data_IF_045384775259
#
_entry.id   IF_045384775259
#
_cell.length_a   1.000
_cell.length_b   1.000
_cell.length_c   1.000
_cell.angle_alpha   90.00
_cell.angle_beta   90.00
_cell.angle_gamma   90.00
#
_symmetry.space_group_name_H-M   'P 1'
#
loop_
_entity.id
_entity.type
_entity.pdbx_description
1 polymer ?
#
# COMPACT_ATOMS: atom_id res chain seq x y z
N UNK A 1 10.78 2.47 28.80
CA UNK A 1 10.71 1.09 28.04
C UNK A 1 11.87 1.18 27.21
N UNK A 2 12.68 0.23 26.62
CA UNK A 2 13.91 0.07 25.69
C UNK A 2 13.14 0.24 23.70
N UNK A 3 13.43 1.32 23.31
CA UNK A 3 12.53 1.58 21.94
C UNK A 3 12.57 0.44 20.80
N UNK A 4 13.37 -0.37 20.93
CA UNK A 4 13.02 -1.41 19.82
C UNK A 4 12.06 -2.72 20.90
N UNK A 5 12.14 -2.26 22.00
CA UNK A 5 10.89 -3.54 23.19
C UNK A 5 9.28 -2.80 22.61
N UNK A 6 9.53 -1.28 22.11
CA UNK A 6 8.45 -0.47 22.54
C UNK A 6 7.94 -0.87 20.52
N UNK A 7 8.76 -0.68 19.66
CA UNK A 7 9.25 -1.27 18.18
C UNK A 7 8.07 -2.58 18.08
N UNK A 8 8.19 -3.24 18.89
CA UNK A 8 7.91 -4.79 18.77
C UNK A 8 6.94 -4.77 19.29
N UNK A 9 6.32 -4.22 20.67
CA UNK A 9 4.99 -4.41 20.88
C UNK A 9 3.97 -3.95 19.85
N UNK A 10 4.66 -2.43 19.40
CA UNK A 10 3.39 -1.81 18.44
C UNK A 10 3.17 -2.23 16.65
N UNK A 11 4.24 -3.35 16.32
CA UNK A 11 4.11 -4.32 15.87
C UNK A 11 3.40 -5.32 15.79
N UNK A 12 3.47 -5.75 16.92
CA UNK A 12 1.97 -6.93 17.08
C UNK A 12 0.90 -6.49 17.81
N UNK A 13 0.49 -5.44 18.18
CA UNK A 13 -0.33 -4.87 18.08
C UNK A 13 -1.19 -4.86 16.94
N UNK A 14 -0.42 -3.92 15.23
CA UNK A 14 -0.46 -4.01 14.23
C UNK A 14 -0.97 -5.14 13.58
N UNK A 15 0.11 -6.50 13.90
CA UNK A 15 -0.12 -7.55 13.52
C UNK A 15 -1.15 -8.10 13.67
N UNK A 16 -1.78 -7.88 15.10
CA UNK A 16 -3.28 -8.95 15.63
C UNK A 16 -4.52 -8.00 14.73
N UNK A 17 -4.52 -6.83 14.83
CA UNK A 17 -5.89 -5.87 14.13
C UNK A 17 -5.76 -6.37 12.78
N UNK A 18 -4.64 -6.45 12.03
CA UNK A 18 -4.31 -6.54 10.52
C UNK A 18 -5.13 -7.47 10.08
N UNK A 19 -4.93 -8.68 10.99
CA UNK A 19 -4.69 -10.33 10.78
C UNK A 19 -6.23 -10.07 11.05
N UNK A 20 -6.62 -10.09 12.43
CA UNK A 20 -8.51 -9.37 12.59
C UNK A 20 -8.98 -8.94 11.67
N UNK A 21 -8.77 -7.76 11.22
CA UNK A 21 -9.48 -7.21 9.93
C UNK A 21 -9.30 -7.84 8.49
N UNK A 22 -8.14 -8.79 7.92
CA UNK A 22 -8.70 -9.53 6.86
C UNK A 22 -9.16 -10.82 6.85
N UNK A 23 -8.90 -11.23 8.03
CA UNK A 23 -9.60 -12.69 8.31
C UNK A 23 -11.21 -11.87 7.98
N UNK A 24 -11.89 -11.08 9.02
CA UNK A 24 -13.14 -10.73 8.85
C UNK A 24 -13.66 -10.32 7.71
N UNK A 25 -12.73 -9.16 7.03
CA UNK A 25 -12.83 -8.82 5.13
C UNK A 25 -13.07 -10.33 4.64
N UNK A 26 -12.06 -11.30 4.69
CA UNK A 26 -12.35 -11.99 3.52
C UNK A 26 -13.01 -13.62 3.58
N UNK A 27 -12.74 -14.12 5.22
CA UNK A 27 -13.64 -15.17 5.42
C UNK A 27 -15.37 -14.65 5.97
N UNK A 28 -15.33 -13.77 6.81
CA UNK A 28 -16.68 -13.64 7.25
C UNK A 28 -17.90 -13.25 5.98
N UNK A 29 -18.38 -14.31 5.81
CA UNK A 29 -19.39 -13.52 4.80
C UNK A 29 -20.70 -13.32 5.04
N UNK A 30 -20.78 -13.92 6.58
CA UNK A 30 -22.46 -13.70 7.03
C UNK A 30 -23.56 -14.40 6.10
N UNK A 31 -24.69 -14.02 6.34
CA UNK A 31 -25.75 -14.26 5.19
C UNK A 31 -26.05 -12.86 4.43
N UNK A 32 -26.54 -13.11 3.02
CA UNK A 32 -26.94 -12.20 1.95
C UNK A 32 -26.28 -12.82 0.35
N UNK A 33 -27.17 -11.98 -0.50
CA UNK A 33 -27.52 -12.47 -1.71
C UNK A 33 -27.32 -11.16 -2.38
N UNK A 34 -26.38 -11.25 -3.77
CA UNK A 34 -26.26 -10.27 -4.92
C UNK A 34 -27.42 -9.73 -5.15
N UNK A 35 -27.14 -8.24 -4.97
CA UNK A 35 -28.39 -7.23 -5.17
C UNK A 35 -27.89 -6.24 -6.61
N UNK A 36 -28.94 -6.13 -7.24
CA UNK A 36 -28.43 -4.61 -8.37
C UNK A 36 -29.51 -3.46 -7.22
N UNK A 37 -28.69 -2.30 -7.03
CA UNK A 37 -29.21 -1.34 -7.06
C UNK A 37 -28.53 -0.25 -7.77
N UNK A 38 -29.20 0.86 -8.28
CA UNK A 38 -29.51 2.23 -8.60
C UNK A 38 -28.19 2.75 -8.23
N UNK A 39 -26.71 3.08 -8.89
CA UNK A 39 -25.68 4.24 -8.29
C UNK A 39 -26.34 5.48 -8.41
N UNK A 40 -25.68 6.96 -8.22
CA UNK A 40 -25.79 7.73 -8.15
C UNK A 40 -26.24 8.51 -9.38
N UNK A 41 -25.21 8.19 -10.48
CA UNK A 41 -26.03 8.36 -11.87
C UNK A 41 -26.63 7.69 -12.44
N UNK A 42 -27.80 6.84 -11.70
CA UNK A 42 -28.75 5.86 -12.38
C UNK A 42 -28.63 4.80 -13.04
N UNK A 43 -27.28 4.59 -13.07
CA UNK A 43 -26.94 2.92 -13.68
C UNK A 43 -27.05 2.05 -12.61
N UNK A 44 -27.74 0.38 -12.97
CA UNK A 44 -27.26 -0.33 -12.14
C UNK A 44 -26.42 -1.04 -11.95
N UNK A 45 -26.21 -1.42 -10.44
CA UNK A 45 -24.75 -1.82 -10.03
C UNK A 45 -24.96 -3.11 -8.99
N UNK A 46 -24.15 -4.56 -9.71
CA UNK A 46 -24.57 -5.19 -8.72
C UNK A 46 -23.51 -5.49 -7.64
N UNK A 47 -24.01 -5.25 -6.30
CA UNK A 47 -23.62 -5.27 -5.24
C UNK A 47 -22.99 -7.10 -4.55
N UNK A 48 -21.50 -6.77 -4.27
CA UNK A 48 -21.39 -8.30 -3.28
C UNK A 48 -22.27 -8.89 -2.54
N UNK A 49 -22.87 -8.22 -1.67
CA UNK A 49 -24.55 -8.55 -0.72
C UNK A 49 -23.77 -9.55 0.21
N UNK A 50 -22.73 -9.57 0.47
CA UNK A 50 -22.09 -10.41 1.59
C UNK A 50 -20.98 -10.16 2.17
N UNK A 51 -21.07 -10.37 3.48
CA UNK A 51 -19.55 -9.95 4.42
C UNK A 51 -19.18 -8.91 4.52
N UNK A 52 -18.07 -8.54 4.83
CA UNK A 52 -17.53 -7.01 5.34
C UNK A 52 -17.67 -5.86 4.06
N UNK A 53 -17.72 -6.75 2.95
CA UNK A 53 -17.73 -5.78 1.54
C UNK A 53 -19.14 -5.81 1.11
N UNK A 54 -20.07 -6.46 1.74
CA UNK A 54 -21.50 -6.31 1.19
C UNK A 54 -21.91 -5.18 0.08
N UNK A 55 -21.70 -3.77 0.60
CA UNK A 55 -22.00 -2.81 -0.19
C UNK A 55 -21.47 -1.87 -1.33
N UNK A 56 -20.17 -3.16 -1.43
CA UNK A 56 -19.67 -2.70 -2.83
C UNK A 56 -19.99 -3.51 -3.83
N UNK A 57 -19.61 -2.76 -4.97
CA UNK A 57 -19.71 -3.73 -6.61
C UNK A 57 -19.20 -5.22 -5.93
N UNK A 58 -19.08 -6.06 -6.87
CA UNK A 58 -18.28 -7.19 -6.98
C UNK A 58 -16.98 -6.63 -7.14
N UNK A 59 -16.58 -5.95 -8.04
CA UNK A 59 -15.64 -5.74 -8.82
C UNK A 59 -14.29 -5.02 -7.29
N UNK A 60 -15.34 -4.19 -6.63
CA UNK A 60 -14.66 -3.55 -5.36
C UNK A 60 -14.62 -4.57 -4.16
N UNK A 61 -15.64 -5.38 -3.98
CA UNK A 61 -15.41 -5.93 -3.10
C UNK A 61 -14.44 -7.71 -3.05
N UNK A 62 -13.77 -8.14 -4.62
CA UNK A 62 -13.06 -8.48 -4.68
C UNK A 62 -11.32 -7.98 -4.49
N UNK A 63 -11.51 -6.78 -5.18
CA UNK A 63 -10.54 -6.02 -4.58
C UNK A 63 -10.05 -5.85 -3.52
N UNK A 64 -11.32 -5.74 -2.31
CA UNK A 64 -10.49 -5.40 -0.87
C UNK A 64 -10.25 -6.50 -0.16
N UNK A 65 -10.66 -8.07 -0.62
CA UNK A 65 -10.57 -9.53 -0.33
C UNK A 65 -9.58 -9.42 -0.84
N UNK A 66 -8.49 -9.11 -2.13
CA UNK A 66 -7.34 -9.89 -2.45
C UNK A 66 -6.43 -8.72 -1.67
N UNK A 67 -6.68 -7.65 -1.49
CA UNK A 67 -6.16 -7.01 -0.52
C UNK A 67 -5.62 -6.95 0.78
N UNK A 68 -6.79 -8.04 1.42
CA UNK A 68 -6.60 -8.54 2.60
C UNK A 68 -5.82 -9.88 2.38
N UNK A 69 -5.92 -10.65 1.68
CA UNK A 69 -4.97 -11.89 1.46
C UNK A 69 -3.23 -11.43 1.27
N UNK A 70 -3.38 -10.19 0.38
CA UNK A 70 -1.51 -10.19 0.76
C UNK A 70 -1.83 -9.31 1.78
N UNK A 71 -1.83 -8.84 2.81
CA UNK A 71 -1.40 -8.27 4.14
C UNK A 71 -1.54 -9.36 5.05
N UNK A 72 -2.20 -10.52 5.01
CA UNK A 72 -2.03 -12.11 6.01
C UNK A 72 -1.04 -12.62 5.66
N UNK A 73 -1.35 -12.91 3.92
CA UNK A 73 -0.18 -13.97 3.59
C UNK A 73 1.44 -13.15 3.19
N UNK A 74 1.55 -12.04 2.96
CA UNK A 74 2.95 -11.30 3.04
C UNK A 74 3.11 -10.48 3.98
N UNK A 75 2.33 -9.57 4.25
CA UNK A 75 2.59 -7.96 5.24
C UNK A 75 2.89 -8.49 6.15
N UNK A 76 1.81 -9.58 7.14
CA UNK A 76 2.19 -9.90 8.59
C UNK A 76 3.26 -11.04 9.09
N UNK A 77 3.72 -11.88 8.03
CA UNK A 77 4.79 -11.98 8.19
C UNK A 77 6.08 -11.96 8.34
N UNK A 78 6.07 -10.60 7.15
CA UNK A 78 7.27 -9.52 6.73
C UNK A 78 7.10 -8.89 7.96
N UNK A 79 6.24 -8.32 8.74
CA UNK A 79 6.18 -7.35 9.87
C UNK A 79 6.76 -8.33 11.13
N UNK A 80 6.47 -9.71 11.32
CA UNK A 80 6.61 -9.93 12.23
C UNK A 80 8.46 -10.15 12.49
N UNK A 81 8.39 -11.09 11.29
CA UNK A 81 10.07 -11.44 10.79
C UNK A 81 11.10 -10.18 11.02
N UNK A 82 10.52 -9.08 10.86
CA UNK A 82 11.27 -8.19 10.59
C UNK A 82 11.76 -7.68 12.07
N UNK A 83 10.51 -7.21 12.72
CA UNK A 83 10.23 -6.56 14.07
C UNK A 83 10.97 -7.59 15.11
N UNK A 84 10.85 -9.03 15.19
CA UNK A 84 11.96 -9.66 15.89
C UNK A 84 13.25 -9.49 15.28
N UNK A 85 13.95 -9.24 14.28
CA UNK A 85 15.22 -9.08 13.61
C UNK A 85 15.86 -7.86 13.95
N UNK A 86 15.06 -6.46 14.06
CA UNK A 86 15.27 -5.28 14.69
C UNK A 86 16.30 -4.92 15.51
N UNK A 87 16.81 -5.94 16.72
CA UNK A 87 17.52 -6.21 17.54
C UNK A 87 18.94 -6.82 17.54
N UNK A 88 18.92 -7.61 15.94
CA UNK A 88 20.40 -8.10 15.26
C UNK A 88 20.77 -7.66 14.35
N UNK A 89 19.86 -7.32 13.07
CA UNK A 89 20.13 -6.82 12.13
C UNK A 89 19.34 -5.39 12.10
N UNK A 90 19.92 -4.13 12.67
CA UNK A 90 19.19 -2.66 12.79
C UNK A 90 18.62 -2.75 11.17
N UNK A 91 18.90 -2.65 10.18
CA UNK A 91 18.48 -3.32 8.24
C UNK A 91 16.87 -3.28 8.78
N UNK A 92 16.53 -4.36 9.54
CA UNK A 92 15.24 -5.12 9.53
C UNK A 92 14.23 -3.54 9.91
N UNK A 93 14.84 -3.04 10.55
CA UNK A 93 14.10 -1.88 10.88
C UNK A 93 13.35 -1.02 9.69
N UNK A 94 14.31 -0.90 8.70
CA UNK A 94 13.87 -0.30 7.29
C UNK A 94 12.85 -0.53 6.37
N UNK A 95 13.05 -2.28 6.20
CA UNK A 95 11.99 -2.82 5.91
C UNK A 95 10.78 -3.02 6.66
N UNK A 96 11.03 -3.52 8.19
CA UNK A 96 9.83 -3.18 9.04
C UNK A 96 8.82 -1.81 8.58
N UNK A 97 9.65 -0.57 7.93
CA UNK A 97 8.71 0.69 8.04
C UNK A 97 8.08 0.88 7.01
N UNK A 98 8.69 0.10 6.13
CA UNK A 98 8.35 0.02 4.47
C UNK A 98 6.99 -1.06 4.89
N UNK A 99 6.92 -1.50 5.30
CA UNK A 99 5.70 -2.64 5.75
C UNK A 99 4.93 -2.09 6.10
N UNK A 100 5.10 -1.11 7.83
CA UNK A 100 4.04 -0.36 8.16
C UNK A 100 3.70 0.32 7.71
N UNK A 101 4.40 1.43 6.60
CA UNK A 101 3.46 2.17 5.65
C UNK A 101 2.45 1.80 4.71
N UNK A 102 3.19 -0.05 3.90
CA UNK A 102 1.70 -0.45 3.73
C UNK A 102 0.42 -0.53 4.06
N UNK A 103 0.71 -1.57 5.58
CA UNK A 103 -0.24 -1.52 6.30
C UNK A 103 -1.54 -0.35 6.56
N UNK A 104 -0.56 0.99 6.82
CA UNK A 104 -1.21 2.40 6.88
C UNK A 104 -2.06 2.93 5.98
N UNK A 105 -1.12 2.49 4.87
CA UNK A 105 -1.97 2.65 3.16
C UNK A 105 -3.38 2.13 3.38
N UNK A 106 -2.86 0.73 3.23
CA UNK A 106 -4.40 -0.36 3.78
C UNK A 106 -5.07 0.25 4.39
N UNK A 107 -5.25 0.45 5.86
CA UNK A 107 -6.08 0.55 6.52
C UNK A 107 -6.69 2.04 6.26
N UNK A 108 -6.07 3.26 5.41
CA UNK A 108 -6.70 5.09 5.48
C UNK A 108 -7.71 4.11 4.36
N UNK A 109 -7.24 3.22 3.45
CA UNK A 109 -8.19 2.78 2.23
C UNK A 109 -9.42 1.93 3.09
N UNK A 110 -9.09 1.37 3.96
CA UNK A 110 -10.36 1.25 4.31
C UNK A 110 -10.71 1.87 5.27
N UNK A 111 -10.82 3.08 5.88
CA UNK A 111 -11.59 3.37 6.94
C UNK A 111 -12.19 4.49 6.12
N UNK A 112 -11.67 5.44 4.74
CA UNK A 112 -12.18 6.11 4.11
C UNK A 112 -13.00 6.18 2.70
N UNK A 113 -12.47 4.95 2.65
CA UNK A 113 -12.96 3.68 1.00
C UNK A 113 -14.02 2.98 1.49
N UNK A 114 -13.89 1.85 2.37
CA UNK A 114 -15.10 0.90 2.72
C UNK A 114 -16.29 0.97 3.08
N UNK A 115 -17.41 0.88 2.55
CA UNK A 115 -18.96 1.61 2.54
C UNK A 115 -18.70 1.19 4.09
N UNK A 116 -19.42 2.34 4.88
CA UNK A 116 -19.73 2.43 6.41
C UNK A 116 -20.44 0.76 6.70
N UNK A 117 -19.69 0.53 8.14
CA UNK A 117 -20.39 -0.81 8.76
C UNK A 117 -19.95 -1.22 9.80
N UNK A 118 -20.57 -2.16 10.75
CA UNK A 118 -20.13 -2.51 11.60
C UNK A 118 -18.86 -3.10 12.03
N UNK A 119 -17.45 -3.22 11.02
CA UNK A 119 -16.52 -2.81 11.56
C UNK A 119 -15.66 -1.52 11.31
N UNK A 120 -16.20 -0.55 11.58
CA UNK A 120 -15.79 0.75 11.50
C UNK A 120 -14.66 0.92 12.25
N UNK A 121 -15.12 0.79 13.74
CA UNK A 121 -14.20 1.38 14.45
C UNK A 121 -13.34 0.17 14.42
N UNK A 122 -13.15 -1.22 14.04
CA UNK A 122 -11.92 -1.99 13.90
C UNK A 122 -11.07 -1.66 12.89
N UNK A 123 -11.66 -0.89 11.43
CA UNK A 123 -10.35 -0.50 10.70
C UNK A 123 -10.02 1.04 11.05
N UNK A 124 -10.85 1.86 11.53
CA UNK A 124 -10.21 2.76 12.85
C UNK A 124 -8.91 2.79 13.72
N UNK A 125 -9.53 1.57 14.35
CA UNK A 125 -7.91 0.89 15.24
C UNK A 125 -6.96 0.78 14.62
N UNK A 126 -6.78 0.00 13.60
CA UNK A 126 -6.31 -0.43 12.82
C UNK A 126 -5.54 0.91 11.70
N UNK A 127 -5.82 1.66 11.36
CA UNK A 127 -5.29 2.83 11.15
C UNK A 127 -4.74 3.71 12.01
N UNK A 128 -5.75 4.08 13.40
CA UNK A 128 -4.35 4.63 14.47
C UNK A 128 -3.22 4.04 14.69
N UNK A 129 -3.75 2.54 15.00
CA UNK A 129 -2.09 1.97 15.52
C UNK A 129 -1.28 1.49 13.93
N UNK A 130 -1.49 1.73 13.21
CA UNK A 130 -0.46 1.70 12.39
C UNK A 130 -0.11 2.93 12.01
N UNK A 131 -0.48 3.86 12.32
CA UNK A 131 -0.06 5.34 11.75
C UNK A 131 0.50 5.70 12.94
N UNK A 132 0.81 5.63 13.89
CA UNK A 132 1.12 6.00 15.05
C UNK A 132 2.41 5.41 14.78
N UNK A 133 2.14 3.47 15.17
CA UNK A 133 3.47 2.85 14.49
C UNK A 133 4.30 2.95 13.63
N UNK A 134 4.23 3.57 12.06
CA UNK A 134 4.64 4.29 11.37
C UNK A 134 5.58 5.34 11.41
N UNK A 135 4.78 6.27 12.36
CA UNK A 135 5.55 7.09 12.53
C UNK A 135 6.34 7.29 13.40
N UNK A 136 6.39 6.18 15.06
CA UNK A 136 7.28 5.89 15.48
C UNK A 136 8.69 5.03 15.29
N UNK A 137 8.37 4.11 14.02
CA UNK A 137 9.27 3.42 12.82
C UNK A 137 10.61 4.91 12.27
N UNK A 138 9.51 6.10 11.53
CA UNK A 138 10.06 6.90 11.12
C UNK A 138 11.28 7.99 12.22
N UNK A 139 10.57 8.18 13.53
CA UNK A 139 11.49 8.61 14.08
C UNK A 139 12.64 8.19 14.86
N UNK A 140 12.11 6.41 14.96
CA UNK A 140 13.65 5.61 15.40
C UNK A 140 14.45 5.82 14.33
N UNK A 141 14.24 5.83 12.74
CA UNK A 141 15.18 5.99 12.08
C UNK A 141 16.18 7.46 11.68
N UNK A 142 14.99 8.25 11.97
CA UNK A 142 15.64 9.78 12.05
C UNK A 142 16.78 9.79 13.21
N UNK A 143 16.52 9.05 14.14
CA UNK A 143 18.04 9.03 15.56
C UNK A 143 19.31 8.54 15.10
N UNK A 144 19.02 7.50 13.97
CA UNK A 144 20.49 7.15 13.28
C UNK A 144 20.90 7.26 12.11
N UNK A 145 22.36 7.55 12.04
CA UNK A 145 23.15 8.97 11.37
C UNK A 145 22.98 7.63 10.15
N UNK A 146 22.84 7.98 8.73
CA UNK A 146 22.72 6.80 7.61
C UNK A 146 23.20 7.74 6.58
N UNK A 147 24.53 7.79 6.75
CA UNK A 147 25.46 8.34 5.87
C UNK A 147 25.90 7.26 4.96
N UNK A 148 25.31 7.37 3.27
CA UNK A 148 26.58 6.81 2.34
C UNK A 148 28.04 6.75 2.56
N UNK A 149 28.13 5.85 2.75
CA UNK A 149 29.93 5.14 3.02
C UNK A 149 30.37 5.99 1.47
N UNK A 150 31.50 6.60 1.26
CA UNK A 150 32.01 7.33 0.23
C UNK A 150 32.07 6.75 -1.37
N UNK A 151 30.44 6.87 -1.76
CA UNK A 151 30.06 6.08 -2.95
C UNK A 151 29.64 6.44 -4.14
N UNK A 152 30.56 6.60 -5.32
CA UNK A 152 30.49 7.34 -6.46
C UNK A 152 28.65 7.44 -6.96
N UNK A 153 28.42 8.79 -7.09
CA UNK A 153 26.85 9.31 -7.23
C UNK A 153 26.41 7.94 -8.22
N UNK A 154 27.61 7.89 -9.33
CA UNK A 154 26.67 7.15 -10.14
C UNK A 154 25.67 5.71 -9.81
N UNK A 155 26.42 5.36 -9.19
CA UNK A 155 25.62 4.28 -8.21
C UNK A 155 24.45 3.87 -8.08
N UNK A 156 24.03 5.19 -7.38
CA UNK A 156 22.42 5.55 -7.12
C UNK A 156 21.65 6.20 -7.70
N UNK A 157 22.11 6.74 -8.70
CA UNK A 157 21.02 7.50 -9.77
C UNK A 157 20.26 6.51 -10.24
N UNK A 158 20.55 4.96 -10.52
CA UNK A 158 19.83 4.73 -10.87
C UNK A 158 18.58 4.39 -10.45
N UNK A 159 18.56 3.97 -9.10
CA UNK A 159 17.80 3.84 -8.06
C UNK A 159 16.69 5.04 -8.24
N UNK A 160 17.86 5.91 -7.72
CA UNK A 160 16.98 7.46 -7.81
C UNK A 160 15.80 7.86 -8.66
N UNK A 161 16.33 7.69 -10.28
CA UNK A 161 15.48 7.84 -11.20
C UNK A 161 14.22 6.86 -11.29
N UNK A 162 14.47 5.63 -10.99
CA UNK A 162 13.81 4.45 -10.49
C UNK A 162 12.15 5.52 -9.90
N UNK A 163 12.84 5.78 -8.47
CA UNK A 163 12.05 6.25 -7.32
C UNK A 163 11.12 7.55 -8.28
N UNK A 164 12.05 8.17 -9.21
CA UNK A 164 10.98 9.39 -9.24
C UNK A 164 10.09 8.94 -10.73
N UNK A 165 10.91 7.88 -11.35
CA UNK A 165 9.36 7.24 -12.16
C UNK A 165 8.56 6.73 -11.50
N UNK A 166 8.94 5.59 -10.83
CA UNK A 166 7.68 4.98 -9.80
C UNK A 166 6.86 5.98 -9.26
N UNK A 167 7.18 7.31 -8.59
CA UNK A 167 6.12 7.90 -8.03
C UNK A 167 5.24 8.73 -9.03
N UNK A 168 5.81 8.97 -10.21
CA UNK A 168 5.14 9.72 -11.26
C UNK A 168 4.46 8.41 -11.52
N UNK A 169 3.87 7.53 -11.88
CA UNK A 169 3.04 6.38 -12.01
C UNK A 169 1.55 6.65 -10.60
N UNK A 170 1.76 6.86 -9.83
CA UNK A 170 0.78 7.47 -9.20
C UNK A 170 -0.05 8.59 -9.42
N UNK A 171 0.55 9.73 -10.78
CA UNK A 171 -0.06 10.58 -11.94
C UNK A 171 -1.08 9.37 -12.83
N UNK A 172 -0.93 8.45 -13.51
CA UNK A 172 -1.77 7.90 -13.84
C UNK A 172 -3.58 8.08 -13.80
N UNK A 173 -3.96 8.28 -12.56
CA UNK A 173 -5.30 8.60 -11.90
C UNK A 173 -5.55 9.79 -12.66
N UNK A 174 -4.91 10.87 -13.01
CA UNK A 174 -4.79 11.51 -13.79
C UNK A 174 -5.53 11.84 -15.42
N UNK A 175 -5.35 10.51 -15.82
CA UNK A 175 -5.97 10.42 -16.89
C UNK A 175 -7.47 9.76 -17.14
N UNK A 176 -7.81 9.23 -15.39
CA UNK A 176 -9.38 9.19 -15.40
C UNK A 176 -9.41 10.01 -15.06
N UNK A 177 -9.35 11.21 -13.62
CA UNK A 177 -9.88 12.05 -13.15
C UNK A 177 -10.15 13.41 -13.84
N UNK A 178 -9.10 13.87 -15.15
CA UNK A 178 -9.45 14.77 -16.48
C UNK A 178 -10.85 14.66 -16.80
N UNK A 179 -10.58 13.58 -18.02
CA UNK A 179 -11.73 13.18 -18.67
C UNK A 179 -13.20 13.30 -17.95
N UNK A 180 -13.18 12.42 -16.82
CA UNK A 180 -14.22 12.31 -15.98
C UNK A 180 -14.64 14.16 -15.45
N UNK A 181 -14.37 15.17 -14.87
CA UNK A 181 -14.30 16.07 -15.10
C UNK A 181 -14.58 17.04 -16.35
N UNK A 182 -13.97 16.71 -17.33
CA UNK A 182 -14.93 17.46 -18.35
C UNK A 182 -15.80 16.69 -18.94
N UNK A 183 -16.37 15.90 -18.61
CA UNK A 183 -17.31 15.22 -19.76
C UNK A 183 -18.17 15.23 -18.61
N UNK A 184 -18.44 15.50 -17.35
CA UNK A 184 -19.06 15.52 -16.32
C UNK A 184 -19.36 13.87 -15.56
N UNK A 185 -19.03 13.08 -16.15
CA UNK A 185 -19.32 11.38 -16.02
C UNK A 185 -18.31 10.81 -14.90
N UNK A 186 -18.43 10.51 -13.73
CA UNK A 186 -17.78 9.83 -12.64
C UNK A 186 -18.09 8.37 -12.59
N UNK A 187 -18.33 7.67 -12.94
CA UNK A 187 -19.19 6.90 -13.35
C UNK A 187 -18.36 5.36 -12.96
N UNK A 188 -17.26 5.52 -13.87
CA UNK A 188 -16.43 4.68 -14.15
C UNK A 188 -15.31 3.76 -13.05
N UNK A 189 -15.18 4.97 -12.13
CA UNK A 189 -14.26 4.95 -11.38
C UNK A 189 -15.06 4.72 -10.06
N UNK A 190 -16.41 6.23 -9.59
CA UNK A 190 -16.67 5.69 -8.52
C UNK A 190 -17.91 4.91 -8.09
N UNK A 191 -18.38 4.26 -8.91
CA UNK A 191 -19.18 3.15 -8.52
C UNK A 191 -20.72 3.41 -7.67
N UNK A 192 -21.09 2.98 -6.56
CA UNK A 192 -21.86 3.01 -5.52
C UNK A 192 -20.88 4.01 -4.22
N UNK A 193 -20.09 4.64 -4.42
CA UNK A 193 -19.28 5.38 -3.65
C UNK A 193 -19.31 7.18 -3.47
N UNK A 194 -18.49 7.52 -2.88
CA UNK A 194 -18.87 9.16 -3.12
C UNK A 194 -17.27 9.78 -3.50
N UNK A 195 -16.02 8.58 -3.16
CA UNK A 195 -14.67 9.14 -3.45
C UNK A 195 -14.16 7.98 -3.67
N UNK A 196 -12.85 8.51 -3.96
CA UNK A 196 -11.74 7.18 -4.20
C UNK A 196 -10.38 7.66 -2.99
N UNK A 197 -10.26 6.70 -1.88
CA UNK A 197 -9.23 6.90 -1.21
C UNK A 197 -7.95 6.84 -2.04
N UNK A 198 -7.83 5.80 -2.79
CA UNK A 198 -6.57 5.40 -3.54
C UNK A 198 -6.14 6.89 -4.49
N UNK A 199 -7.30 7.19 -4.86
CA UNK A 199 -6.51 8.74 -5.72
C UNK A 199 -5.85 9.89 -5.33
N UNK A 200 -6.42 10.17 -4.07
CA UNK A 200 -6.19 10.95 -3.13
C UNK A 200 -4.83 10.88 -2.76
N UNK A 201 -4.62 9.66 -2.08
CA UNK A 201 -3.35 9.21 -1.46
C UNK A 201 -2.12 8.85 -2.57
N UNK A 202 -1.96 8.57 -3.39
CA UNK A 202 -1.54 8.20 -4.53
C UNK A 202 -0.79 9.64 -5.41
N UNK A 203 -1.80 10.37 -5.69
CA UNK A 203 -1.86 11.90 -6.07
C UNK A 203 -1.10 13.18 -5.10
N UNK A 204 -1.73 12.66 -3.80
CA UNK A 204 -1.27 13.93 -2.54
C UNK A 204 -0.26 13.69 -2.24
N UNK A 205 0.40 12.04 -1.58
CA UNK A 205 0.86 11.71 -0.64
C UNK A 205 2.31 10.90 -1.72
N UNK A 206 1.83 10.08 -2.30
CA UNK A 206 3.16 8.88 -2.63
C UNK A 206 4.14 9.85 -3.53
N UNK A 207 2.99 10.32 -4.70
CA UNK A 207 4.36 10.74 -6.08
C UNK A 207 4.65 11.65 -5.23
N UNK A 208 4.14 12.92 -4.26
CA UNK A 208 5.16 14.30 -3.47
C UNK A 208 6.41 13.05 -2.59
N UNK A 209 6.29 12.65 -2.16
CA UNK A 209 7.05 11.51 -1.21
C UNK A 209 8.10 10.89 -2.22
N UNK A 210 7.85 10.10 -3.14
CA UNK A 210 8.21 9.42 -3.61
C UNK A 210 9.86 10.53 -4.63
N UNK A 211 9.27 11.64 -5.21
CA UNK A 211 9.56 12.20 -5.74
C UNK A 211 10.72 13.12 -5.14
N UNK A 212 10.23 14.00 -3.85
CA UNK A 212 10.87 14.01 -2.77
C UNK A 212 12.05 13.48 -2.53
N UNK A 213 11.98 11.99 -2.07
CA UNK A 213 13.10 10.90 -1.68
C UNK A 213 14.36 10.98 -3.06
N UNK A 214 13.12 10.37 -4.26
CA UNK A 214 14.44 10.55 -4.96
C UNK A 214 15.33 11.54 -5.43
N UNK A 215 14.81 12.94 -5.65
CA UNK A 215 15.76 14.52 -5.67
C UNK A 215 16.91 13.84 -4.33
N UNK A 216 16.76 14.06 -3.24
CA UNK A 216 17.21 13.91 -2.16
C UNK A 216 18.35 12.75 -2.33
N UNK A 217 18.02 11.79 -2.70
CA UNK A 217 18.90 10.33 -2.81
C UNK A 217 20.14 11.29 -4.13
N UNK A 218 19.20 12.05 -5.82
CA UNK A 218 20.68 12.20 -6.54
C UNK A 218 21.57 13.22 -5.93
N UNK A 219 20.67 14.20 -4.67
CA UNK A 219 21.45 15.22 -4.16
C UNK A 219 22.27 14.94 -3.20
N UNK A 220 22.24 13.42 -2.76
CA UNK A 220 23.13 12.33 -1.61
C UNK A 220 22.86 13.29 -0.04
N UNK A 221 22.01 13.70 -0.05
CA UNK A 221 21.47 13.81 1.01
C UNK A 221 20.33 12.82 2.19
N UNK A 222 21.22 12.85 3.54
CA UNK A 222 20.55 11.83 4.12
C UNK A 222 19.57 11.06 4.01
N UNK A 223 18.22 11.94 3.99
CA UNK A 223 16.61 11.95 4.10
C UNK A 223 16.31 10.45 2.50
N UNK A 224 17.34 10.62 1.55
CA UNK A 224 17.05 10.03 0.59
C UNK A 224 17.38 8.84 0.60
N UNK A 225 18.76 9.11 1.60
CA UNK A 225 19.28 7.11 1.42
C UNK A 225 18.16 6.63 2.91
N UNK A 226 17.97 7.23 3.85
CA UNK A 226 17.30 7.05 4.65
C UNK A 226 15.61 6.23 4.25
N UNK A 227 14.99 6.94 3.25
CA UNK A 227 13.36 6.44 2.82
C UNK A 227 13.43 5.62 1.73
N UNK A 228 14.73 5.66 0.94
CA UNK A 228 14.82 4.88 -0.03
C UNK A 228 14.67 3.44 -0.07
N UNK A 229 14.89 2.30 0.96
CA UNK A 229 14.33 1.25 1.35
C UNK A 229 13.31 1.20 1.84
N UNK A 230 12.25 2.46 2.72
CA UNK A 230 11.35 2.51 2.88
C UNK A 230 10.46 1.62 1.73
N UNK A 231 10.53 2.92 1.08
CA UNK A 231 9.70 3.10 -0.06
C UNK A 231 9.79 2.29 -0.99
N UNK A 232 10.67 1.68 -1.15
CA UNK A 232 11.36 0.85 -2.50
C UNK A 232 10.31 -0.77 -1.54
N UNK A 233 10.40 -0.98 -0.38
CA UNK A 233 9.92 -2.15 0.39
C UNK A 233 7.98 -1.87 0.29
N UNK A 234 7.92 -0.85 0.27
CA UNK A 234 6.22 -0.39 0.00
C UNK A 234 5.49 -0.60 -1.60
N UNK A 235 6.59 -0.29 -2.49
CA UNK A 235 6.29 0.00 -3.56
C UNK A 235 6.34 -1.93 -4.06
N UNK A 236 7.15 -2.43 -3.47
CA UNK A 236 7.42 -4.17 -3.90
C UNK A 236 6.37 -4.88 -3.18
N UNK A 237 5.48 -4.60 -2.18
CA UNK A 237 4.37 -4.72 -0.92
C UNK A 237 3.40 -4.53 -2.45
N UNK A 238 3.10 -2.80 -2.88
CA UNK A 238 2.01 -2.81 -4.01
C UNK A 238 1.97 -3.94 -5.17
N UNK A 239 2.46 -3.92 -5.54
CA UNK A 239 3.25 -5.32 -6.58
C UNK A 239 2.41 -6.66 -6.64
N UNK A 240 2.73 -6.65 -5.39
CA UNK A 240 2.20 -8.43 -4.43
C UNK A 240 0.65 -8.00 -4.08
N UNK A 241 0.17 -6.79 -3.84
CA UNK A 241 -1.19 -6.68 -3.73
C UNK A 241 -2.09 -6.66 -4.55
N UNK A 242 -1.38 -5.63 -5.67
CA UNK A 242 -2.02 -6.14 -7.25
C UNK A 242 -1.94 -7.67 -8.10
N UNK A 243 -1.06 -8.25 -7.62
CA UNK A 243 -1.14 -9.76 -8.34
C UNK A 243 -2.54 -10.57 -6.75
N UNK A 244 -2.51 -10.26 -6.06
CA UNK A 244 -3.82 -10.90 -4.95
C UNK A 244 -5.02 -10.28 -5.44
N UNK A 245 -5.55 -8.77 -5.62
CA UNK A 245 -5.85 -8.54 -6.31
C UNK A 245 -7.06 -9.45 -7.69
N UNK A 246 -6.06 -9.58 -8.72
CA UNK A 246 -6.12 -9.66 -9.91
C UNK A 246 -6.27 -11.29 -9.73
N UNK A 247 -5.68 -11.76 -8.86
CA UNK A 247 -6.37 -13.50 -8.76
C UNK A 247 -7.35 -13.48 -8.60
N UNK A 248 -7.91 -12.95 -7.34
CA UNK A 248 -9.34 -12.75 -6.74
C UNK A 248 -10.44 -12.41 -7.63
N UNK A 249 -10.29 -11.09 -8.48
CA UNK A 249 -10.68 -10.78 -9.31
C UNK A 249 -11.16 -11.99 -10.31
N UNK A 250 -10.09 -12.64 -10.65
CA UNK A 250 -10.22 -13.45 -11.88
C UNK A 250 -10.98 -14.78 -11.54
N UNK A 251 -10.64 -14.96 -9.91
CA UNK A 251 -11.51 -16.62 -9.31
C UNK A 251 -12.98 -16.15 -9.41
N UNK A 252 -13.46 -14.72 -9.21
CA UNK A 252 -14.89 -14.54 -9.54
C UNK A 252 -15.04 -13.83 -10.49
N UNK A 253 -14.70 -14.65 -11.72
CA UNK A 253 -15.33 -14.42 -13.16
C UNK A 253 -15.02 -12.93 -14.07
N UNK A 254 -14.48 -11.71 -13.09
CA UNK A 254 -14.57 -10.48 -13.37
C UNK A 254 -13.13 -10.51 -14.60
N UNK A 255 -13.47 -9.83 -15.73
CA UNK A 255 -13.09 -9.45 -17.11
C UNK A 255 -12.45 -8.42 -17.30
N UNK A 256 -11.12 -8.06 -16.36
CA UNK A 256 -10.68 -6.86 -16.26
C UNK A 256 -10.14 -6.33 -18.05
N UNK A 257 -10.66 -5.50 -18.73
CA UNK A 257 -10.13 -5.11 -20.12
C UNK A 257 -8.42 -4.95 -20.45
N UNK A 258 -8.06 -5.36 -21.72
CA UNK A 258 -7.12 -5.73 -22.05
C UNK A 258 -5.98 -4.06 -21.21
N UNK A 259 -6.58 -2.97 -22.01
CA UNK A 259 -5.59 -1.50 -22.02
C UNK A 259 -5.63 -1.83 -20.09
N UNK A 260 -6.19 -1.64 -19.47
CA UNK A 260 -6.69 -1.76 -17.86
C UNK A 260 -5.41 -2.92 -17.48
N UNK A 261 -5.54 -3.93 -18.10
CA UNK A 261 -4.51 -5.21 -17.65
C UNK A 261 -3.10 -4.92 -17.89
N UNK A 262 -3.19 -4.30 -19.26
CA UNK A 262 -1.64 -4.01 -19.21
C UNK A 262 -1.06 -2.70 -18.36
N UNK A 263 -2.12 -1.67 -18.25
CA UNK A 263 -1.72 -0.35 -18.22
C UNK A 263 -1.09 -0.28 -16.16
N UNK A 264 -2.28 -1.25 -15.78
CA UNK A 264 -2.03 -1.06 -13.97
C UNK A 264 -1.65 -2.13 -13.51
N UNK A 265 -2.75 -3.67 -13.84
CA UNK A 265 -2.01 -4.67 -13.64
C UNK A 265 -0.44 -5.22 -13.49
N UNK A 266 -0.02 -5.08 -15.17
CA UNK A 266 1.27 -5.65 -15.31
C UNK A 266 2.07 -4.82 -14.91
N UNK A 267 2.05 -2.84 -15.09
CA UNK A 267 2.78 -2.22 -14.74
C UNK A 267 3.34 -2.14 -13.48
N UNK A 268 2.42 -2.34 -12.56
CA UNK A 268 2.67 -2.31 -11.13
C UNK A 268 3.89 -4.15 -10.37
N UNK A 269 3.12 -4.59 -11.33
CA UNK A 269 3.49 -5.82 -10.90
C UNK A 269 4.87 -5.98 -11.40
N UNK A 270 5.47 -5.56 -12.55
CA UNK A 270 6.86 -5.05 -12.97
C UNK A 270 7.01 -4.70 -12.40
N UNK A 271 6.99 -2.93 -11.76
CA UNK A 271 7.71 -2.06 -11.01
C UNK A 271 8.07 -2.72 -9.17
N UNK A 272 6.99 -3.36 -9.22
CA UNK A 272 7.05 -4.25 -7.67
C UNK A 272 8.56 -5.16 -8.00
N UNK A 273 8.68 -5.83 -8.54
CA UNK A 273 9.80 -6.58 -8.81
C UNK A 273 11.13 -5.77 -8.90
N UNK A 274 10.88 -4.81 -9.84
CA UNK A 274 12.02 -3.85 -9.92
C UNK A 274 12.52 -3.40 -8.63
N UNK A 275 11.34 -2.80 -7.95
CA UNK A 275 11.67 -2.10 -6.35
C UNK A 275 12.10 -3.31 -5.28
N UNK A 276 11.88 -4.23 -5.76
CA UNK A 276 12.59 -5.23 -4.56
C UNK A 276 14.04 -5.22 -5.19
N UNK A 277 14.33 -5.90 -6.34
CA UNK A 277 15.97 -6.20 -6.84
C UNK A 277 16.18 -4.99 -6.22
N UNK A 278 16.00 -3.69 -6.86
CA UNK A 278 16.69 -2.28 -6.04
C UNK A 278 17.39 -2.52 -4.97
N UNK A 279 15.73 -2.48 -3.88
CA UNK A 279 16.10 -2.61 -2.29
C UNK A 279 17.01 -3.34 -2.12
N UNK A 280 17.16 -4.83 -2.58
CA UNK A 280 18.21 -5.67 -2.23
C UNK A 280 19.47 -5.06 -2.33
N UNK A 281 19.45 -4.77 -3.98
CA UNK A 281 20.98 -3.94 -4.25
C UNK A 281 21.36 -2.94 -3.16
N UNK A 282 20.84 -2.19 -3.09
CA UNK A 282 20.74 -1.35 -2.57
C UNK A 282 21.13 -1.39 -0.73
N UNK A 283 20.05 -2.00 -0.30
CA UNK A 283 20.43 -2.45 1.20
C UNK A 283 21.77 -3.50 1.39
N UNK A 284 22.41 -4.22 0.17
CA UNK A 284 23.95 -4.71 0.50
C UNK A 284 24.71 -3.52 0.63
N UNK A 285 24.95 -2.86 -0.14
CA UNK A 285 25.67 -1.50 -0.54
C UNK A 285 26.22 -0.73 0.36
N UNK A 286 24.71 0.22 0.86
CA UNK A 286 24.61 1.41 1.00
C UNK A 286 24.71 1.43 2.72
N UNK A 287 24.38 0.75 3.07
CA UNK A 287 24.43 0.78 4.89
C UNK A 287 25.31 -0.06 5.35
N UNK A 288 26.63 0.12 5.87
CA UNK A 288 27.06 -0.55 7.31
C UNK A 288 27.02 0.31 8.43
N UNK A 289 25.92 -0.20 9.36
CA UNK A 289 26.04 0.16 10.55
C UNK A 289 26.73 0.24 11.73
#
# INVERSE_FOLDING_TARGET
>A
MNSTKMMRLSVLAVCILLMTTALVGSFWQGEGSSKLVSALDGRQVELYGRGAYSNHSILRATSYIGADLAMLLVVVPLLFTTAASIKKFPKSLLVCSGALMTAFYYSISLVFGAAFNRYFLLYTALFSVTGFSFGYSVYLLGKRSWKGENQTQSKDRGTAIFLLFAGSTALIWLGMIIPALIQGDYSEFIDVNTTEPTFALDIGVIFPLFTACGIALLKQKEFGYRFTPVLLTFYSLVGVVVIMQTTVQHIYGIKIPLPQMIGTVASFIALGIVALVLNVRFMRRSVKI
#
